data_IF_540736441081
#
_entry.id   IF_540736441081
#
_cell.length_a   1.000
_cell.length_b   1.000
_cell.length_c   1.000
_cell.angle_alpha   90.00
_cell.angle_beta   90.00
_cell.angle_gamma   90.00
#
_symmetry.space_group_name_H-M   'P 1'
#
loop_
_entity.id
_entity.type
_entity.pdbx_description
1 polymer ?
#
# COMPACT_ATOMS: atom_id res chain seq x y z
N UNK A 1 -14.60 -2.19 -2.08
CA UNK A 1 -14.80 -1.58 -3.22
C UNK A 1 -13.18 -0.26 -3.52
N UNK A 2 -12.71 0.00 -4.13
CA UNK A 2 -11.35 0.65 -4.10
C UNK A 2 -11.64 1.62 -5.48
N UNK A 3 -11.69 3.01 -5.23
CA UNK A 3 -11.57 3.98 -6.29
C UNK A 3 -12.93 3.87 -6.97
N UNK A 4 -14.07 4.43 -6.21
CA UNK A 4 -15.32 3.91 -7.12
C UNK A 4 -15.54 2.72 -7.56
N UNK A 5 -14.60 1.34 -7.71
CA UNK A 5 -14.69 0.06 -8.34
C UNK A 5 -15.32 -0.78 -7.24
N UNK A 6 -16.22 -1.76 -7.17
CA UNK A 6 -16.34 -2.79 -6.77
C UNK A 6 -15.51 -3.87 -7.00
N UNK A 7 -14.71 -4.91 -5.73
CA UNK A 7 -13.51 -5.56 -5.89
C UNK A 7 -14.13 -6.57 -5.53
N UNK A 8 -14.87 -6.79 -4.97
CA UNK A 8 -15.36 -8.23 -4.39
C UNK A 8 -16.60 -8.28 -3.69
N UNK A 9 -17.74 -8.69 -3.62
CA UNK A 9 -18.60 -8.80 -3.00
C UNK A 9 -18.73 -9.29 -1.41
N UNK A 10 -17.45 -9.90 -0.83
CA UNK A 10 -17.34 -10.55 0.34
C UNK A 10 -16.65 -9.92 1.33
N UNK A 11 -16.61 -10.52 2.36
CA UNK A 11 -15.11 -9.78 3.01
C UNK A 11 -13.87 -11.20 3.01
N UNK A 12 -13.91 -11.80 2.29
CA UNK A 12 -13.05 -12.86 2.03
C UNK A 12 -11.58 -11.94 1.57
N UNK A 13 -10.47 -12.57 2.31
CA UNK A 13 -9.55 -11.62 1.60
C UNK A 13 -9.40 -10.53 1.15
N UNK A 14 -10.12 -9.27 1.99
CA UNK A 14 -10.32 -8.13 1.48
C UNK A 14 -8.78 -6.66 1.10
N UNK A 15 -8.90 -6.72 -0.30
CA UNK A 15 -7.87 -5.84 -0.78
C UNK A 15 -7.96 -4.28 -0.26
N UNK A 16 -8.63 -3.89 0.51
CA UNK A 16 -8.64 -2.77 0.90
C UNK A 16 -9.42 -2.78 2.69
N UNK A 17 -9.34 -1.79 3.66
CA UNK A 17 -9.22 -1.83 4.91
C UNK A 17 -11.09 -2.04 4.64
N UNK A 18 -11.71 -2.66 6.13
CA UNK A 18 -13.14 -2.91 5.62
C UNK A 18 -13.18 -1.55 6.93
N UNK A 19 -14.23 -0.07 6.47
CA UNK A 19 -14.59 0.53 7.39
C UNK A 19 -15.99 0.72 8.32
N UNK A 20 -15.57 0.40 9.59
CA UNK A 20 -16.85 -0.11 10.12
C UNK A 20 -16.93 1.32 10.78
N UNK A 21 -17.86 2.12 11.24
CA UNK A 21 -18.59 2.95 11.78
C UNK A 21 -19.29 2.44 13.39
N UNK A 22 -19.32 2.65 14.37
CA UNK A 22 -19.50 2.30 15.63
C UNK A 22 -20.16 4.02 16.35
N UNK A 23 -20.19 4.53 15.89
CA UNK A 23 -20.67 5.99 16.66
C UNK A 23 -21.96 5.83 17.03
N UNK A 24 -22.85 4.55 17.52
CA UNK A 24 -23.85 4.94 18.00
C UNK A 24 -24.18 4.42 19.66
N UNK A 25 -22.95 4.92 20.03
CA UNK A 25 -23.37 4.52 22.08
C UNK A 25 -24.30 5.11 22.53
N UNK A 26 -25.05 6.02 22.06
CA UNK A 26 -25.57 7.46 22.39
C UNK A 26 -25.32 8.53 23.08
N UNK A 27 -25.72 9.61 21.70
CA UNK A 27 -25.84 10.66 21.88
C UNK A 27 -26.82 11.67 22.16
N UNK A 28 -26.54 12.70 22.30
CA UNK A 28 -27.93 13.83 22.94
C UNK A 28 -28.67 14.59 21.90
N UNK A 29 -27.24 14.30 20.68
CA UNK A 29 -27.69 15.31 19.24
C UNK A 29 -28.09 14.67 17.94
N UNK A 30 -28.85 13.55 18.25
CA UNK A 30 -29.82 12.53 17.84
C UNK A 30 -29.20 11.89 16.56
N UNK A 31 -29.27 11.48 15.55
CA UNK A 31 -29.10 10.67 14.16
C UNK A 31 -28.69 11.19 13.21
N UNK A 32 -27.66 10.81 12.75
CA UNK A 32 -27.30 11.68 11.46
C UNK A 32 -27.33 10.95 10.46
N UNK A 33 -28.08 11.77 9.01
CA UNK A 33 -28.53 10.88 7.99
C UNK A 33 -27.15 10.98 7.38
N UNK A 34 -26.65 10.15 6.49
CA UNK A 34 -25.28 9.42 5.57
C UNK A 34 -26.14 8.73 4.32
N UNK A 35 -25.62 9.84 3.15
CA UNK A 35 -25.68 9.31 1.85
C UNK A 35 -24.55 8.88 1.37
N UNK A 36 -24.47 7.21 1.19
CA UNK A 36 -23.28 6.51 0.53
C UNK A 36 -23.60 5.31 0.04
N UNK A 37 -22.60 4.72 -0.60
CA UNK A 37 -22.33 3.15 -0.70
C UNK A 37 -22.07 2.45 0.20
N UNK A 38 -23.11 1.80 1.18
CA UNK A 38 -23.11 1.09 2.11
C UNK A 38 -23.11 -0.66 1.92
N UNK A 39 -22.31 -1.06 2.69
CA UNK A 39 -22.62 -2.86 2.17
C UNK A 39 -23.46 -2.81 3.07
N UNK A 40 -24.03 -2.31 4.40
CA UNK A 40 -24.93 -1.98 5.78
C UNK A 40 -25.05 -0.86 6.57
N UNK A 41 -26.37 -0.13 6.50
CA UNK A 41 -26.60 0.74 7.34
C UNK A 41 -27.50 0.54 8.38
N UNK A 42 -27.96 1.64 8.92
CA UNK A 42 -29.33 1.72 9.95
C UNK A 42 -29.57 3.28 10.03
N UNK A 43 -30.18 4.01 9.18
CA UNK A 43 -30.29 5.17 9.32
C UNK A 43 -31.84 5.31 9.73
N UNK A 44 -32.27 6.63 10.33
CA UNK A 44 -33.73 6.93 10.68
C UNK A 44 -34.38 6.08 12.00
N UNK A 45 -33.63 5.11 12.45
CA UNK A 45 -33.93 4.48 13.73
C UNK A 45 -32.49 3.92 14.11
N UNK A 46 -31.15 4.44 14.05
CA UNK A 46 -30.12 3.95 14.73
C UNK A 46 -30.44 3.81 16.11
N UNK A 47 -30.61 2.41 16.72
CA UNK A 47 -30.44 2.50 18.14
C UNK A 47 -29.05 2.12 19.22
N UNK A 48 -28.88 2.67 19.94
CA UNK A 48 -27.79 2.96 21.00
C UNK A 48 -27.38 1.40 21.42
N UNK A 49 -26.30 1.54 20.56
CA UNK A 49 -25.46 -0.16 20.30
C UNK A 49 -23.89 -0.24 20.36
N UNK A 50 -23.28 -0.91 20.70
CA UNK A 50 -21.89 -1.27 21.09
C UNK A 50 -21.51 -2.31 20.12
N UNK A 51 -19.79 -2.25 19.77
CA UNK A 51 -19.35 -3.10 18.71
C UNK A 51 -18.52 -4.19 19.77
N UNK A 52 -18.57 -5.64 19.27
CA UNK A 52 -17.69 -6.67 19.23
C UNK A 52 -16.81 -7.04 18.87
N UNK A 53 -15.15 -7.24 18.75
CA UNK A 53 -14.53 -7.25 17.48
C UNK A 53 -13.90 -8.95 18.47
N UNK A 54 -13.81 -10.27 17.74
CA UNK A 54 -13.60 -11.33 18.19
C UNK A 54 -12.47 -11.92 17.32
N UNK A 55 -11.35 -11.83 17.95
CA UNK A 55 -10.08 -12.34 16.33
C UNK A 55 -10.31 -13.66 17.01
N UNK A 56 -10.46 -15.04 16.44
CA UNK A 56 -10.54 -16.03 16.42
C UNK A 56 -9.24 -16.94 16.28
N UNK A 57 -8.39 -16.39 15.79
CA UNK A 57 -7.00 -16.92 14.58
C UNK A 57 -6.30 -16.06 13.94
N UNK A 58 -5.06 -16.54 13.29
CA UNK A 58 -4.35 -15.36 12.73
C UNK A 58 -5.06 -15.04 11.54
N UNK A 59 -5.83 -15.85 11.24
CA UNK A 59 -6.37 -15.27 10.02
C UNK A 59 -7.91 -14.78 9.77
N UNK A 60 -8.70 -15.26 10.95
CA UNK A 60 -10.25 -14.90 10.84
C UNK A 60 -10.49 -14.22 12.23
N UNK A 61 -11.26 -13.47 11.92
CA UNK A 61 -12.43 -12.26 13.09
C UNK A 61 -13.24 -12.30 12.54
N UNK A 62 -14.26 -11.85 13.96
CA UNK A 62 -15.86 -11.66 13.59
C UNK A 62 -16.00 -10.28 14.51
N UNK A 63 -17.05 -9.69 13.49
CA UNK A 63 -17.51 -8.32 14.19
C UNK A 63 -18.82 -8.75 14.20
N UNK A 64 -19.64 -7.90 15.26
CA UNK A 64 -20.58 -7.66 15.56
C UNK A 64 -21.26 -6.51 16.28
N UNK A 65 -22.59 -5.91 15.38
CA UNK A 65 -22.80 -4.39 15.94
C UNK A 65 -23.99 -5.00 17.32
N UNK A 66 -23.94 -4.49 18.45
CA UNK A 66 -25.44 -5.13 19.24
C UNK A 66 -26.16 -3.82 19.96
N UNK A 67 -27.30 -3.99 19.77
CA UNK A 67 -28.34 -3.06 20.68
C UNK A 67 -28.27 -2.91 22.08
N UNK A 68 -27.75 -2.05 22.66
CA UNK A 68 -27.53 -1.37 24.14
C UNK A 68 -28.72 -2.24 24.58
N UNK A 69 -30.00 -1.95 24.22
CA UNK A 69 -31.20 -2.11 24.87
C UNK A 69 -31.43 -3.79 24.07
N UNK A 70 -31.94 -4.96 25.15
CA UNK A 70 -32.46 -5.76 24.60
C UNK A 70 -31.19 -6.80 24.04
N UNK A 71 -30.06 -6.29 23.67
CA UNK A 71 -28.71 -7.28 23.56
C UNK A 71 -29.03 -7.56 22.17
N UNK A 72 -29.66 -7.22 21.46
CA UNK A 72 -29.82 -8.39 19.89
C UNK A 72 -28.86 -7.71 18.90
N UNK A 73 -28.37 -8.74 18.22
CA UNK A 73 -27.19 -8.22 17.46
C UNK A 73 -28.17 -7.66 15.90
N UNK A 74 -27.62 -6.70 15.52
CA UNK A 74 -28.12 -5.62 14.31
C UNK A 74 -27.31 -6.27 13.27
N UNK A 75 -25.65 -6.23 13.77
CA UNK A 75 -25.10 -6.80 12.23
C UNK A 75 -24.04 -7.71 12.92
N UNK A 76 -23.49 -8.47 11.47
CA UNK A 76 -22.34 -9.29 11.97
C UNK A 76 -21.41 -9.65 10.94
N UNK A 77 -20.42 -9.64 10.72
CA UNK A 77 -19.74 -9.91 9.96
C UNK A 77 -18.55 -11.04 10.13
N UNK A 78 -17.88 -12.10 9.17
CA UNK A 78 -16.86 -12.50 9.43
C UNK A 78 -16.00 -12.12 8.48
N UNK A 79 -14.69 -12.05 8.76
CA UNK A 79 -13.70 -11.17 7.61
C UNK A 79 -12.51 -12.18 8.21
N UNK A 80 -11.76 -12.81 6.80
CA UNK A 80 -10.81 -13.92 6.54
C UNK A 80 -10.00 -13.23 5.68
N UNK A 81 -8.70 -13.46 6.17
CA UNK A 81 -7.48 -12.48 5.69
C UNK A 81 -6.40 -13.82 5.25
N UNK A 82 -5.91 -14.28 4.57
CA UNK A 82 -4.70 -15.47 4.23
C UNK A 82 -3.21 -14.76 4.85
N UNK A 83 -3.34 -13.66 3.98
CA UNK A 83 -1.91 -13.19 3.82
C UNK A 83 -2.03 -11.41 4.47
N UNK A 84 -0.88 -11.11 5.56
CA UNK A 84 -1.16 -10.14 6.22
C UNK A 84 -0.08 -8.93 5.49
N UNK A 85 -0.51 -7.88 5.05
CA UNK A 85 1.00 -6.81 4.74
C UNK A 85 0.16 -5.58 3.79
N UNK A 86 1.04 -5.05 3.62
CA UNK A 86 0.84 -3.59 2.69
C UNK A 86 0.08 -4.51 1.05
N UNK A 87 -0.77 -3.82 1.24
CA UNK A 87 -1.68 -4.21 -0.14
C UNK A 87 -0.98 -3.72 -1.22
N UNK A 88 -0.37 -3.97 -2.51
CA UNK A 88 0.12 -3.54 -3.62
C UNK A 88 -0.60 -3.42 -4.51
N UNK A 89 -0.35 -2.27 -5.28
CA UNK A 89 -1.55 -1.84 -6.27
C UNK A 89 -1.01 -2.70 -7.23
N UNK A 90 0.22 -3.19 -7.71
CA UNK A 90 0.04 -4.48 -8.36
C UNK A 90 -0.72 -5.86 -8.59
N UNK A 91 -1.03 -5.54 -7.45
CA UNK A 91 -1.81 -7.04 -7.36
C UNK A 91 -3.29 -6.41 -7.79
N UNK A 92 -3.66 -5.47 -8.35
CA UNK A 92 -5.11 -5.54 -9.46
C UNK A 92 -4.50 -5.90 -11.03
N UNK A 93 -5.32 -7.01 -11.14
CA UNK A 93 -4.91 -7.17 -12.10
C UNK A 93 -6.26 -7.58 -13.84
N UNK A 94 -5.87 -7.46 -14.95
CA UNK A 94 -6.90 -7.60 -15.74
C UNK A 94 -8.00 -6.14 -15.62
N UNK A 95 -8.96 -6.33 -16.02
CA UNK A 95 -10.24 -5.85 -16.26
C UNK A 95 -10.63 -4.64 -15.05
N UNK A 96 -9.99 -5.26 -13.87
CA UNK A 96 -10.52 -4.53 -12.47
C UNK A 96 -9.06 -3.25 -12.27
N UNK A 97 -8.16 -3.26 -12.96
CA UNK A 97 -6.92 -2.36 -13.04
C UNK A 97 -7.67 -1.85 -14.36
N UNK A 98 -8.05 -1.77 -15.28
CA UNK A 98 -8.60 -0.87 -16.69
C UNK A 98 -9.93 -0.09 -15.52
N UNK A 99 -10.95 -0.93 -14.77
CA UNK A 99 -11.66 0.38 -14.59
C UNK A 99 -11.46 1.27 -13.30
N UNK A 100 -10.60 0.72 -12.75
CA UNK A 100 -10.00 1.73 -11.90
C UNK A 100 -9.29 2.65 -12.49
N UNK A 101 -8.02 2.19 -13.46
CA UNK A 101 -7.67 3.41 -14.11
C UNK A 101 -8.93 4.22 -14.95
N UNK A 102 -10.14 3.84 -15.08
CA UNK A 102 -10.55 4.97 -16.01
C UNK A 102 -11.11 5.20 -14.87
N UNK A 103 -12.11 4.71 -13.76
CA UNK A 103 -12.53 6.30 -12.87
C UNK A 103 -11.15 6.87 -12.29
N UNK A 104 -10.18 6.91 -12.02
CA UNK A 104 -8.78 7.94 -11.75
C UNK A 104 -9.26 8.74 -12.77
N UNK A 105 -9.30 8.75 -13.70
CA UNK A 105 -8.90 9.99 -15.12
C UNK A 105 -10.34 10.43 -14.55
N UNK A 106 -11.96 9.88 -14.68
CA UNK A 106 -12.63 10.35 -14.85
C UNK A 106 -12.77 11.47 -13.45
N UNK A 107 -12.25 11.00 -12.26
CA UNK A 107 -12.04 11.61 -10.96
C UNK A 107 -11.03 12.69 -11.13
N UNK A 108 -10.01 12.66 -11.83
CA UNK A 108 -8.86 13.62 -11.93
C UNK A 108 -9.54 14.90 -12.84
N UNK A 109 -10.13 14.73 -13.82
CA UNK A 109 -11.04 15.54 -14.81
C UNK A 109 -12.35 16.22 -13.96
N UNK A 110 -12.72 15.56 -13.12
CA UNK A 110 -13.96 16.34 -12.25
C UNK A 110 -13.20 17.03 -11.45
N UNK A 111 -11.94 16.85 -10.64
CA UNK A 111 -11.55 17.78 -9.49
C UNK A 111 -11.05 19.28 -10.31
N UNK A 112 -10.19 18.66 -11.53
CA UNK A 112 -9.85 20.05 -12.72
C UNK A 112 -11.08 20.63 -12.95
N UNK A 113 -12.21 20.56 -13.69
CA UNK A 113 -13.24 20.88 -13.30
C UNK A 113 -14.08 21.69 -12.91
N UNK A 114 -13.53 21.24 -11.17
CA UNK A 114 -14.28 22.16 -10.16
C UNK A 114 -13.80 23.13 -9.39
N UNK A 115 -12.40 22.94 -9.82
CA UNK A 115 -11.53 23.92 -9.14
C UNK A 115 -11.00 23.62 -7.82
N UNK A 116 -11.02 22.26 -7.52
CA UNK A 116 -11.04 21.71 -6.17
C UNK A 116 -9.14 21.66 -5.96
N UNK A 117 -8.78 21.89 -5.44
CA UNK A 117 -7.46 21.87 -4.81
C UNK A 117 -7.15 20.43 -4.80
N UNK A 118 -5.75 19.75 -5.14
CA UNK A 118 -5.20 18.58 -5.07
C UNK A 118 -5.16 17.91 -3.66
N UNK A 119 -4.85 17.10 -3.24
CA UNK A 119 -5.03 16.75 -1.98
C UNK A 119 -3.28 16.67 -2.20
N UNK A 120 -3.39 17.61 -0.28
CA UNK A 120 -1.92 17.87 -0.13
C UNK A 120 -0.92 16.47 -0.23
N UNK A 121 0.15 16.77 -0.83
CA UNK A 121 1.02 15.28 -0.65
C UNK A 121 1.39 15.05 0.61
N UNK A 122 1.37 13.76 0.94
CA UNK A 122 1.61 13.27 1.83
C UNK A 122 3.37 12.99 1.84
N UNK A 123 3.74 12.75 3.18
CA UNK A 123 5.28 13.12 3.41
C UNK A 123 5.83 12.31 2.84
N UNK A 124 5.70 10.84 2.24
CA UNK A 124 6.14 9.63 1.12
C UNK A 124 5.87 10.15 -0.06
N UNK A 125 4.98 10.98 -0.91
CA UNK A 125 4.70 11.29 -2.44
C UNK A 125 5.74 12.48 -2.34
N UNK A 126 6.09 13.47 -1.28
CA UNK A 126 6.83 14.35 -1.58
C UNK A 126 8.50 13.90 -1.70
N UNK A 127 8.88 12.84 -0.85
CA UNK A 127 9.86 12.14 -0.95
C UNK A 127 10.81 11.54 -2.27
N UNK A 128 9.72 10.32 -2.70
CA UNK A 128 9.46 10.17 -4.21
C UNK A 128 9.48 10.63 -5.27
N UNK A 129 8.64 11.92 -5.14
CA UNK A 129 9.19 13.64 -6.28
C UNK A 129 10.56 13.66 -6.18
N UNK A 130 11.26 14.13 -4.80
CA UNK A 130 12.25 14.29 -4.83
C UNK A 130 13.63 13.42 -5.10
N UNK A 131 13.46 11.97 -4.61
CA UNK A 131 14.31 11.28 -5.37
C UNK A 131 14.32 10.73 -7.14
N UNK A 132 12.63 11.31 -7.68
CA UNK A 132 12.91 11.24 -9.23
C UNK A 132 13.61 12.61 -9.67
N UNK A 133 13.34 13.64 -9.10
CA UNK A 133 14.05 14.44 -9.59
C UNK A 133 15.76 14.93 -9.44
N UNK A 134 16.06 14.05 -8.23
CA UNK A 134 17.75 14.11 -8.21
C UNK A 134 18.26 12.93 -9.33
N UNK A 135 17.68 12.01 -9.50
CA UNK A 135 18.11 10.50 -10.09
C UNK A 135 18.01 11.40 -11.91
N UNK A 136 16.76 11.86 -12.09
CA UNK A 136 16.48 12.67 -13.52
C UNK A 136 17.37 13.74 -14.12
N UNK A 137 17.94 14.41 -12.89
CA UNK A 137 18.99 15.06 -13.03
C UNK A 137 20.52 15.17 -12.51
N UNK A 138 20.45 13.75 -12.67
CA UNK A 138 22.04 12.85 -12.92
C UNK A 138 22.17 12.86 -14.21
N UNK A 139 23.23 14.22 -14.56
CA UNK A 139 23.84 14.26 -16.29
C UNK A 139 24.41 13.12 -16.15
N UNK A 140 23.92 12.48 -17.24
CA UNK A 140 24.91 10.90 -18.34
C UNK A 140 25.64 11.31 -18.32
N UNK A 141 26.69 12.29 -18.06
CA UNK A 141 28.69 12.29 -18.15
C UNK A 141 28.98 12.16 -16.75
N UNK A 142 28.22 12.02 -15.73
CA UNK A 142 28.32 11.58 -14.20
C UNK A 142 28.32 10.41 -14.02
N UNK A 143 27.45 9.54 -15.06
CA UNK A 143 27.21 7.95 -14.41
C UNK A 143 28.59 7.55 -15.26
N UNK A 144 28.58 7.73 -16.68
CA UNK A 144 29.52 7.26 -17.52
C UNK A 144 31.11 7.85 -16.74
N UNK A 145 31.40 8.62 -16.36
CA UNK A 145 32.39 9.00 -15.58
C UNK A 145 33.22 8.21 -14.24
N UNK A 146 31.87 7.90 -13.52
CA UNK A 146 31.69 6.84 -12.43
C UNK A 146 31.91 5.75 -12.82
N UNK A 147 31.62 5.11 -13.57
CA UNK A 147 31.54 3.61 -14.40
C UNK A 147 32.99 3.43 -14.99
N UNK A 148 33.71 4.18 -15.57
CA UNK A 148 35.19 4.27 -16.04
C UNK A 148 36.21 4.35 -15.40
N UNK A 149 35.98 5.10 -14.27
CA UNK A 149 36.90 5.01 -13.02
C UNK A 149 36.90 3.74 -11.96
N UNK A 150 35.49 3.15 -12.06
CA UNK A 150 35.51 1.68 -11.09
C UNK A 150 35.80 0.88 -12.05
N UNK A 151 35.90 0.66 -13.47
CA UNK A 151 36.77 0.09 -14.48
C UNK A 151 38.00 -0.42 -14.03
N UNK A 152 38.99 1.37 -14.08
CA UNK A 152 40.47 1.29 -14.19
C UNK A 152 40.90 0.84 -12.77
N UNK A 153 39.89 0.94 -12.20
CA UNK A 153 40.35 0.54 -10.83
C UNK A 153 40.21 -1.02 -10.76
N UNK A 154 39.24 -1.62 -10.82
CA UNK A 154 39.15 -3.10 -11.12
C UNK A 154 40.34 -3.89 -12.22
N UNK A 155 40.20 -2.75 -13.22
CA UNK A 155 41.60 -3.58 -13.77
C UNK A 155 42.98 -3.72 -13.78
N UNK A 156 43.58 -2.50 -12.38
CA UNK A 156 44.79 -2.52 -12.09
C UNK A 156 44.51 -3.46 -10.98
N UNK A 157 43.65 -3.78 -10.24
CA UNK A 157 44.05 -4.56 -9.23
C UNK A 157 43.98 -5.93 -10.15
N UNK A 158 43.18 -6.33 -10.97
CA UNK A 158 43.55 -7.63 -12.15
C UNK A 158 44.73 -7.91 -12.55
N UNK A 159 45.41 -6.71 -13.07
CA UNK A 159 47.45 -6.73 -13.34
C UNK A 159 48.03 -6.64 -11.93
N UNK A 160 47.61 -6.31 -10.84
CA UNK A 160 48.96 -6.02 -9.37
C UNK A 160 48.95 -7.76 -9.06
N UNK A 161 47.15 -8.40 -9.33
CA UNK A 161 47.16 -9.75 -9.23
C UNK A 161 48.29 -10.79 -9.87
N UNK A 162 47.93 -10.71 -11.16
CA UNK A 162 48.73 -10.77 -12.01
C UNK A 162 50.24 -11.18 -11.87
N UNK A 163 50.41 -9.53 -11.78
CA UNK A 163 52.20 -9.44 -11.52
C UNK A 163 52.63 -10.12 -10.19
N UNK A 164 51.96 -10.06 -9.35
CA UNK A 164 52.14 -10.79 -7.88
C UNK A 164 52.21 -12.64 -8.12
N UNK A 165 51.44 -13.00 -8.81
CA UNK A 165 51.44 -14.37 -8.77
C UNK A 165 52.63 -15.12 -9.98
N UNK A 166 52.86 -13.59 -11.10
CA UNK A 166 54.03 -14.27 -12.06
C UNK A 166 55.48 -13.93 -11.32
N UNK A 167 55.80 -12.91 -10.02
CA UNK A 167 56.58 -13.55 -9.07
C UNK A 167 57.39 -14.23 -8.66
N UNK A 168 56.22 -15.34 -8.07
CA UNK A 168 56.59 -16.30 -7.32
C UNK A 168 56.78 -17.22 -8.17
N UNK A 169 56.29 -17.35 -9.08
CA UNK A 169 57.08 -18.81 -10.17
C UNK A 169 58.74 -18.92 -10.18
N UNK A 170 58.99 -17.97 -10.10
CA UNK A 170 60.74 -18.14 -9.64
C UNK A 170 61.59 -18.14 -8.37
N UNK A 171 60.82 -18.61 -7.42
CA UNK A 171 61.03 -18.61 -6.45
C UNK A 171 60.78 -19.91 -5.61
N UNK A 172 60.49 -21.08 -6.59
CA UNK A 172 60.03 -22.31 -5.88
C UNK A 172 61.25 -23.51 -6.08
N UNK A 173 62.68 -23.13 -6.60
CA UNK A 173 63.26 -24.06 -6.67
C UNK A 173 64.47 -23.77 -6.03
N UNK A 174 64.47 -24.26 -5.00
CA UNK A 174 65.88 -24.64 -4.32
C UNK A 174 65.69 -25.19 -2.72
N UNK A 175 66.17 -26.36 -2.28
CA UNK A 175 65.95 -26.81 -0.54
C UNK A 175 65.70 -28.59 -1.09
N UNK A 176 66.97 -28.80 -0.84
CA UNK A 176 67.45 -30.33 -0.79
C UNK A 176 66.83 -30.58 0.85
#
# INVERSE_FOLDING_TARGET
MYKGVVLAENYTNPRAPIQLITGSAGSKHGVDTMMALNAFRMDGKALNSYSRLKVYNATTLYWEQVAVFGGAVLDSIWVTQESHGSFSSSAFQGEQKVKIDEQIKVDEQNLEKHNLRQKPETTGDAFKVKVSKVIQGADIKVIIGVSFAVFILVFLLVVCIVRACSGQRTNSNCGM
#
